data_IF_501295623901
#
_entry.id   IF_501295623901
#
_cell.length_a   1.000
_cell.length_b   1.000
_cell.length_c   1.000
_cell.angle_alpha   90.00
_cell.angle_beta   90.00
_cell.angle_gamma   90.00
#
_symmetry.space_group_name_H-M   'P 1'
#
loop_
_entity.id
_entity.type
_entity.pdbx_description
1 polymer ?
#
# COMPACT_ATOMS: atom_id res chain seq x y z
N UNK A 1 -11.94 3.39 6.73
CA UNK A 1 -11.03 2.18 6.98
C UNK A 1 -10.89 1.27 5.68
N UNK A 2 -9.47 1.18 5.20
CA UNK A 2 -9.21 0.55 3.47
C UNK A 2 -8.21 -0.13 3.51
N UNK A 3 -7.70 -1.24 2.83
CA UNK A 3 -6.68 -1.86 2.60
C UNK A 3 -5.88 -1.40 1.11
N UNK A 4 -3.99 -0.96 1.89
CA UNK A 4 -3.30 -0.16 0.33
C UNK A 4 -2.58 -2.03 -0.05
N UNK A 5 -2.32 -2.56 -0.82
CA UNK A 5 -2.30 -3.53 -1.56
C UNK A 5 -0.96 -3.43 -2.50
N UNK A 6 0.20 -3.52 -2.00
CA UNK A 6 1.82 -3.31 -2.66
C UNK A 6 1.75 -4.14 -3.43
N UNK A 7 1.47 -3.70 -4.73
CA UNK A 7 1.72 -4.44 -6.24
C UNK A 7 3.12 -4.63 -6.55
N UNK A 8 4.09 -5.66 -6.28
CA UNK A 8 5.63 -5.47 -6.11
C UNK A 8 5.89 -7.15 -7.03
N UNK A 9 7.01 -7.17 -6.77
CA UNK A 9 7.53 -8.85 -7.44
C UNK A 9 6.93 -10.18 -6.27
N UNK A 10 6.46 -9.95 -5.73
CA UNK A 10 5.63 -10.54 -4.53
C UNK A 10 4.22 -10.86 -4.25
N UNK A 11 3.40 -9.37 -5.12
CA UNK A 11 2.23 -9.40 -5.07
C UNK A 11 1.80 -9.01 -6.04
N UNK A 12 0.84 -9.64 -6.94
CA UNK A 12 0.44 -9.57 -8.42
C UNK A 12 -1.23 -8.71 -8.31
N UNK A 13 -1.72 -7.97 -9.74
CA UNK A 13 -2.94 -7.72 -9.52
C UNK A 13 -4.49 -8.84 -8.85
N UNK A 14 -4.03 -10.05 -8.87
CA UNK A 14 -4.73 -11.27 -8.77
C UNK A 14 -5.11 -11.56 -7.26
N UNK A 15 -3.30 -11.30 -6.47
CA UNK A 15 -3.75 -11.65 -5.15
C UNK A 15 -4.08 -10.51 -4.39
N UNK A 16 -3.95 -8.95 -4.90
CA UNK A 16 -4.94 -7.55 -4.79
C UNK A 16 -6.61 -7.96 -4.81
N UNK A 17 -6.34 -8.60 -5.58
CA UNK A 17 -8.32 -8.72 -5.93
C UNK A 17 -8.94 -10.05 -4.97
N UNK A 18 -8.11 -10.66 -5.00
CA UNK A 18 -7.88 -11.81 -3.69
C UNK A 18 -8.65 -11.34 -2.41
N UNK A 19 -7.53 -10.34 -1.97
CA UNK A 19 -7.78 -9.62 -0.68
C UNK A 19 -9.13 -9.05 -0.82
N UNK A 20 -9.72 -8.05 -2.01
CA UNK A 20 -10.72 -7.38 -1.75
C UNK A 20 -12.02 -8.54 -1.99
N UNK A 21 -12.02 -9.68 -2.38
CA UNK A 21 -12.98 -11.01 -2.36
C UNK A 21 -13.04 -11.55 -1.31
N UNK A 22 -11.75 -11.18 -0.57
CA UNK A 22 -11.97 -12.06 1.24
C UNK A 22 -12.57 -11.13 2.03
N UNK A 23 -12.67 -9.42 1.90
CA UNK A 23 -12.96 -8.53 2.94
C UNK A 23 -13.83 -7.74 2.19
N UNK A 24 -14.78 -8.18 1.78
CA UNK A 24 -15.81 -6.94 0.90
C UNK A 24 -16.18 -5.92 1.75
N UNK A 25 -16.22 -5.74 2.52
CA UNK A 25 -16.88 -4.98 3.61
C UNK A 25 -15.72 -3.69 3.39
N UNK A 26 -14.64 -3.78 2.93
CA UNK A 26 -13.09 -2.95 3.60
C UNK A 26 -13.20 -2.73 1.76
N UNK A 27 -12.73 -1.20 1.63
CA UNK A 27 -12.15 -1.27 0.04
C UNK A 27 -10.61 -1.31 -0.37
N UNK A 28 -10.24 -1.90 -1.19
CA UNK A 28 -8.55 -2.40 -1.78
C UNK A 28 -7.94 -1.35 -2.62
N UNK A 29 -7.58 -0.74 -2.23
CA UNK A 29 -6.57 0.00 -3.22
C UNK A 29 -5.10 -0.70 -3.41
N UNK A 30 -4.78 -1.23 -5.13
CA UNK A 30 -3.73 -1.76 -4.93
C UNK A 30 -2.39 -0.27 -5.64
N UNK A 31 -1.21 -0.52 -4.69
CA UNK A 31 -0.48 0.69 -4.78
C UNK A 31 0.91 -0.18 -5.56
N UNK A 32 1.44 0.67 -6.61
CA UNK A 32 2.65 0.22 -7.40
C UNK A 32 3.61 0.46 -6.27
N UNK A 33 4.68 -0.75 -5.98
CA UNK A 33 5.48 -0.15 -5.16
C UNK A 33 7.15 -0.37 -5.68
N UNK A 34 7.58 0.47 -6.23
CA UNK A 34 8.99 0.10 -6.81
C UNK A 34 10.05 -0.42 -6.11
N UNK A 35 11.38 -1.42 -6.78
CA UNK A 35 11.91 -1.93 -6.47
C UNK A 35 11.82 -3.28 -5.79
N UNK A 36 12.56 -3.30 -5.02
CA UNK A 36 12.46 -4.92 -4.37
C UNK A 36 11.67 -5.01 -2.91
N UNK A 37 11.20 -4.34 -2.44
CA UNK A 37 10.07 -3.52 -1.55
C UNK A 37 9.06 -4.29 -1.25
N UNK A 38 8.44 -4.34 -0.04
CA UNK A 38 6.87 -4.38 0.20
C UNK A 38 6.68 -3.15 0.77
N UNK A 39 5.02 -2.90 0.75
CA UNK A 39 4.63 -1.96 0.88
C UNK A 39 5.36 -1.19 2.38
N UNK A 40 4.90 -2.20 3.14
CA UNK A 40 5.72 -2.29 4.69
C UNK A 40 6.76 -1.65 5.02
N UNK A 41 7.44 -1.78 3.93
CA UNK A 41 9.02 -1.47 4.49
C UNK A 41 9.20 -0.29 4.05
N UNK A 42 8.49 0.72 3.24
CA UNK A 42 8.05 1.91 2.89
C UNK A 42 7.44 2.63 3.55
N UNK A 43 6.46 1.88 4.18
CA UNK A 43 5.41 2.87 4.80
C UNK A 43 4.19 1.73 5.75
N UNK A 44 4.15 2.35 7.14
CA UNK A 44 3.20 1.49 7.88
C UNK A 44 2.61 2.30 8.74
N UNK A 45 0.97 2.53 9.41
CA UNK A 45 0.24 2.66 10.09
C UNK A 45 0.81 2.72 11.80
N UNK A 46 1.37 3.93 12.12
CA UNK A 46 2.05 4.27 13.43
C UNK A 46 1.51 4.20 14.42
N UNK A 47 -0.56 4.79 14.22
CA UNK A 47 -1.20 4.43 15.15
C UNK A 47 -2.77 5.07 13.98
N UNK A 48 -4.08 5.54 14.57
CA UNK A 48 -5.04 6.13 14.30
C UNK A 48 -4.75 7.40 13.28
N UNK A 49 -5.13 7.33 12.27
CA UNK A 49 -4.70 8.34 11.29
C UNK A 49 -3.31 8.73 10.88
N UNK A 50 -2.46 7.68 11.67
CA UNK A 50 -1.10 8.26 11.21
C UNK A 50 -0.01 7.51 10.17
N UNK A 51 -0.06 7.36 9.28
CA UNK A 51 1.17 6.89 8.76
C UNK A 51 3.46 7.29 9.00
N UNK A 52 3.96 6.37 9.06
CA UNK A 52 4.85 6.45 9.02
C UNK A 52 5.68 6.21 7.61
N UNK A 53 6.21 6.92 7.45
CA UNK A 53 6.96 6.94 5.99
C UNK A 53 8.51 6.90 6.02
N UNK A 54 9.38 6.03 5.14
CA UNK A 54 10.79 5.90 5.31
C UNK A 54 11.13 7.49 4.32
N UNK A 55 12.29 8.32 4.68
CA UNK A 55 12.83 9.36 4.17
C UNK A 55 13.48 8.76 2.26
N UNK A 56 13.13 7.85 1.96
CA UNK A 56 13.59 6.88 1.00
C UNK A 56 13.37 7.64 0.08
N UNK A 57 13.66 8.23 -1.28
CA UNK A 57 12.95 8.78 -2.43
C UNK A 57 12.12 7.68 -3.49
N UNK A 58 12.12 6.47 -2.87
CA UNK A 58 11.03 5.34 -3.19
C UNK A 58 9.99 5.88 -2.52
N UNK A 59 10.09 5.43 -0.77
CA UNK A 59 8.92 6.05 -0.01
C UNK A 59 8.19 6.81 -0.42
N UNK A 60 8.75 8.21 -0.75
CA UNK A 60 8.49 9.29 -1.27
C UNK A 60 7.34 9.44 -2.43
N UNK A 61 8.07 8.65 -3.41
CA UNK A 61 7.71 8.32 -4.55
C UNK A 61 5.82 7.86 -4.34
N UNK A 62 5.38 6.81 -3.72
CA UNK A 62 5.05 6.00 -3.30
C UNK A 62 3.70 6.67 -2.43
N UNK A 63 3.99 7.53 -1.45
CA UNK A 63 3.57 8.65 -0.65
C UNK A 63 2.80 9.53 -1.73
N UNK A 64 3.24 10.12 -3.05
CA UNK A 64 2.44 10.84 -3.68
C UNK A 64 1.35 10.02 -4.31
N UNK A 65 1.49 8.83 -4.18
CA UNK A 65 0.42 8.31 -5.24
C UNK A 65 -0.57 7.84 -4.15
N UNK A 66 -1.00 7.89 -3.06
CA UNK A 66 -1.55 7.71 -1.57
C UNK A 66 -2.22 8.40 -1.20
N UNK A 67 -1.76 10.08 -1.46
CA UNK A 67 -2.32 11.27 -0.88
C UNK A 67 -3.41 11.17 -1.88
N UNK A 68 -3.77 10.49 -3.01
CA UNK A 68 -4.88 10.75 -3.74
C UNK A 68 -6.52 9.96 -2.71
N UNK A 69 -5.74 9.16 -1.84
CA UNK A 69 -6.85 8.15 -0.92
C UNK A 69 -6.82 8.37 0.57
N UNK A 70 -5.94 9.14 0.86
CA UNK A 70 -5.43 9.86 2.32
C UNK A 70 -5.63 11.39 2.40
#
# INVERSE_FOLDING_TARGET
KEFFVGLSKRTNDAGARAVADAFPEYPVTPVKVPGKHHLKSLLSVAGPDIICVSASDEAQSVLKVLYKYI
#
